data_IF_474967415799
#
_entry.id   IF_474967415799
#
_cell.length_a   1.000
_cell.length_b   1.000
_cell.length_c   1.000
_cell.angle_alpha   90.00
_cell.angle_beta   90.00
_cell.angle_gamma   90.00
#
_symmetry.space_group_name_H-M   'P 1'
#
loop_
_entity.id
_entity.type
_entity.pdbx_description
1 polymer ?
#
# COMPACT_ATOMS: atom_id res chain seq x y z
N UNK A 1 1.86 -17.83 -5.90
CA UNK A 1 1.03 -17.97 -6.92
C UNK A 1 2.16 -16.98 -8.30
N UNK A 2 2.26 -18.21 -9.45
CA UNK A 2 2.98 -17.69 -10.77
C UNK A 2 1.83 -17.13 -11.47
N UNK A 3 1.89 -16.18 -12.03
CA UNK A 3 0.61 -15.76 -13.25
C UNK A 3 2.13 -16.24 -14.22
N UNK A 4 1.67 -17.23 -14.88
CA UNK A 4 2.11 -17.11 -16.61
C UNK A 4 1.43 -16.51 -17.22
N UNK A 5 1.80 -15.58 -18.11
CA UNK A 5 1.16 -14.42 -18.93
C UNK A 5 2.24 -13.54 -19.59
N UNK A 6 1.87 -13.01 -20.89
CA UNK A 6 2.59 -12.78 -21.81
C UNK A 6 3.21 -10.93 -21.39
N UNK A 7 4.04 -11.05 -20.67
CA UNK A 7 4.37 -9.53 -20.50
C UNK A 7 4.61 -8.53 -21.18
N UNK A 8 4.07 -7.53 -20.81
CA UNK A 8 3.57 -6.28 -22.00
C UNK A 8 4.89 -5.52 -21.82
N UNK A 9 5.21 -5.59 -20.85
CA UNK A 9 6.15 -4.29 -20.05
C UNK A 9 7.64 -4.85 -21.19
N UNK A 10 8.43 -2.97 -21.29
CA UNK A 10 9.39 -3.06 -21.76
C UNK A 10 10.04 -3.56 -20.57
N UNK A 11 11.71 -3.78 -21.20
CA UNK A 11 12.55 -3.77 -20.20
C UNK A 11 13.16 -2.63 -18.94
N UNK A 12 13.18 -1.39 -20.08
CA UNK A 12 12.35 -0.33 -19.08
C UNK A 12 11.53 0.09 -18.13
N UNK A 13 10.59 -0.57 -18.61
CA UNK A 13 9.18 -0.35 -17.89
C UNK A 13 9.34 -1.10 -16.61
N UNK A 14 10.03 -2.26 -16.68
CA UNK A 14 10.23 -3.60 -15.72
C UNK A 14 11.27 -2.91 -14.41
N UNK A 15 12.23 -2.25 -15.35
CA UNK A 15 13.43 -1.52 -14.03
C UNK A 15 12.34 -0.86 -13.40
N UNK A 16 11.89 0.66 -14.02
CA UNK A 16 11.17 1.50 -13.44
C UNK A 16 10.31 0.74 -12.04
N UNK A 17 9.16 -0.37 -12.67
CA UNK A 17 8.76 -1.11 -11.53
C UNK A 17 9.40 -1.77 -10.50
N UNK A 18 10.14 -1.92 -10.86
CA UNK A 18 11.12 -2.69 -9.42
C UNK A 18 11.83 -1.52 -8.62
N UNK A 19 12.29 -0.33 -9.23
CA UNK A 19 12.45 0.26 -8.16
C UNK A 19 12.17 1.00 -7.54
N UNK A 20 10.21 1.22 -7.99
CA UNK A 20 8.81 1.85 -6.96
C UNK A 20 8.77 0.37 -6.17
N UNK A 21 8.90 -0.82 -6.79
CA UNK A 21 8.23 -1.55 -5.91
C UNK A 21 9.20 -2.11 -4.74
N UNK A 22 10.67 -2.08 -4.67
CA UNK A 22 11.55 -2.19 -3.66
C UNK A 22 11.67 -0.92 -2.83
N UNK A 23 11.57 -0.82 -1.92
CA UNK A 23 11.38 -0.65 -0.38
C UNK A 23 12.85 -0.09 -0.48
N UNK A 24 13.92 -0.50 -0.45
CA UNK A 24 15.48 -0.45 -0.36
C UNK A 24 15.60 0.41 -1.78
N UNK A 25 14.99 1.01 -2.58
CA UNK A 25 15.17 1.45 -3.95
C UNK A 25 14.54 2.79 -4.27
N UNK A 26 13.91 3.47 -2.93
CA UNK A 26 12.84 4.37 -2.99
C UNK A 26 13.99 5.49 -3.29
N UNK A 27 15.26 5.98 -3.05
CA UNK A 27 16.42 7.02 -3.72
C UNK A 27 16.31 7.31 -5.11
N UNK A 28 15.75 6.18 -5.57
CA UNK A 28 15.90 5.95 -6.96
C UNK A 28 14.77 6.38 -7.57
N UNK A 29 14.41 6.68 -7.09
CA UNK A 29 12.76 7.66 -7.77
C UNK A 29 12.77 8.46 -7.46
N UNK A 30 12.63 9.42 -9.02
CA UNK A 30 12.77 10.52 -9.03
C UNK A 30 11.42 11.74 -8.30
N UNK A 31 12.11 12.91 -7.88
CA UNK A 31 11.22 13.91 -7.24
C UNK A 31 9.78 14.38 -7.69
N UNK A 32 9.77 13.98 -9.09
CA UNK A 32 8.53 14.58 -9.50
C UNK A 32 7.81 13.58 -10.17
N UNK A 33 8.14 12.36 -9.25
CA UNK A 33 7.19 10.73 -9.46
C UNK A 33 6.23 11.09 -8.65
N UNK A 34 4.85 11.00 -9.08
CA UNK A 34 3.82 11.07 -7.92
C UNK A 34 3.72 9.70 -7.30
N UNK A 35 4.14 8.61 -7.36
CA UNK A 35 4.83 7.27 -6.25
C UNK A 35 5.52 7.95 -5.17
N UNK A 36 6.44 8.94 -5.47
CA UNK A 36 7.53 8.73 -4.29
C UNK A 36 7.13 9.43 -3.21
N UNK A 37 6.17 9.84 -2.81
CA UNK A 37 5.40 10.00 -1.39
C UNK A 37 5.42 8.82 -0.45
N UNK A 38 5.06 7.81 -1.39
CA UNK A 38 4.68 6.36 -0.56
C UNK A 38 6.18 5.67 0.22
N UNK A 39 7.63 6.24 -0.14
CA UNK A 39 8.57 6.10 0.50
C UNK A 39 8.54 6.40 1.69
N UNK A 40 7.68 7.35 1.96
CA UNK A 40 7.90 7.24 3.55
C UNK A 40 7.32 6.76 4.19
N UNK A 41 6.57 5.72 3.93
CA UNK A 41 6.19 4.65 4.80
C UNK A 41 7.13 3.57 5.45
N UNK A 42 8.17 3.63 3.81
CA UNK A 42 9.16 2.62 4.38
C UNK A 42 9.99 3.18 5.27
N UNK A 43 10.29 4.55 5.14
CA UNK A 43 11.86 5.20 6.29
C UNK A 43 10.67 5.51 7.38
N UNK A 44 9.67 6.03 7.33
CA UNK A 44 9.74 6.34 8.69
C UNK A 44 8.37 5.44 9.92
N UNK A 45 7.76 4.65 8.74
CA UNK A 45 6.35 4.15 8.95
C UNK A 45 5.20 4.98 9.16
N UNK A 46 5.12 5.96 8.36
CA UNK A 46 4.13 6.94 8.48
C UNK A 46 3.88 7.42 7.27
N UNK A 47 3.27 8.35 6.44
CA UNK A 47 2.43 8.94 5.26
C UNK A 47 1.82 10.00 5.85
N UNK A 48 2.54 11.19 5.30
CA UNK A 48 1.97 12.70 5.44
C UNK A 48 1.96 12.91 6.92
N UNK A 49 2.78 12.46 7.94
CA UNK A 49 2.91 12.76 9.11
C UNK A 49 2.33 11.80 9.73
N UNK A 50 0.90 11.22 9.72
CA UNK A 50 0.31 10.38 9.89
C UNK A 50 0.52 8.90 10.29
N UNK A 51 0.66 7.88 11.29
CA UNK A 51 0.55 6.35 11.25
C UNK A 51 -0.31 6.07 10.62
N UNK A 52 0.24 4.64 9.66
CA UNK A 52 -0.69 4.14 9.04
C UNK A 52 -2.17 3.89 9.33
N UNK A 53 -2.29 3.37 10.62
CA UNK A 53 -3.80 2.97 10.95
C UNK A 53 -4.57 4.45 10.85
N UNK A 54 -4.26 5.65 10.73
CA UNK A 54 -4.45 6.77 11.14
C UNK A 54 -4.65 7.50 9.62
N UNK A 55 -3.84 7.16 8.24
CA UNK A 55 -3.58 7.66 7.16
C UNK A 55 -5.21 6.83 6.27
N UNK A 56 -5.17 5.43 6.92
CA UNK A 56 -6.21 4.67 5.93
C UNK A 56 -7.12 5.35 6.37
N UNK A 57 -8.06 6.16 7.45
CA UNK A 57 -9.46 6.66 7.82
C UNK A 57 -9.53 8.06 7.32
N UNK A 58 -8.42 8.21 6.53
CA UNK A 58 -8.47 10.00 6.53
C UNK A 58 -9.35 10.36 4.93
N UNK A 59 -10.21 11.08 4.94
CA UNK A 59 -10.86 11.51 4.24
C UNK A 59 -10.73 11.59 2.67
N UNK A 60 -10.73 10.85 1.65
CA UNK A 60 -10.16 10.41 0.19
C UNK A 60 -8.57 10.08 0.71
N UNK A 61 -8.00 9.63 1.48
CA UNK A 61 -6.63 8.73 1.03
C UNK A 61 -6.47 7.80 0.26
N UNK A 62 -5.48 7.50 -0.12
CA UNK A 62 -5.61 6.55 -1.34
C UNK A 62 -5.86 5.04 -0.80
N UNK A 63 -5.43 5.00 0.87
CA UNK A 63 -5.56 3.66 1.71
C UNK A 63 -7.02 3.62 2.00
N UNK A 64 -7.46 4.83 1.62
CA UNK A 64 -8.77 4.51 2.47
C UNK A 64 -9.92 3.40 1.36
N UNK A 65 -10.42 2.37 2.56
CA UNK A 65 -11.11 1.17 1.75
C UNK A 65 -12.65 1.98 1.09
N UNK A 66 -12.10 1.40 -0.80
CA UNK A 66 -13.70 1.94 -0.83
C UNK A 66 -15.05 1.48 -0.19
N UNK A 67 -16.26 2.12 -0.26
CA UNK A 67 -17.39 2.01 -0.01
C UNK A 67 -17.80 0.81 -0.23
N UNK A 68 -17.80 0.74 -1.59
CA UNK A 68 -17.89 -0.80 -2.70
C UNK A 68 -17.79 -2.43 -1.72
N UNK A 69 -17.07 -2.12 -0.63
CA UNK A 69 -16.17 -3.17 -0.18
C UNK A 69 -16.20 -3.15 1.48
N UNK A 70 -16.90 -3.89 1.79
CA UNK A 70 -16.88 -4.28 3.12
C UNK A 70 -16.24 -4.37 3.93
N UNK A 71 -15.62 -4.02 4.55
CA UNK A 71 -14.61 -4.21 5.90
C UNK A 71 -14.96 -4.90 6.39
N UNK A 72 -15.55 -6.63 6.56
CA UNK A 72 -15.77 -7.85 7.14
C UNK A 72 -15.03 -8.55 7.26
N UNK A 73 -14.49 -9.61 8.49
CA UNK A 73 -13.71 -10.84 8.55
C UNK A 73 -14.73 -12.27 8.51
N UNK A 74 -14.28 -12.94 7.76
CA UNK A 74 -14.62 -14.58 8.17
C UNK A 74 -14.58 -14.80 9.42
N UNK A 75 -15.65 -14.80 10.73
CA UNK A 75 -15.45 -15.21 12.00
C UNK A 75 -15.18 -13.92 12.90
N UNK A 76 -15.62 -12.94 12.12
CA UNK A 76 -15.12 -11.35 13.33
C UNK A 76 -16.24 -11.91 14.21
N UNK A 77 -17.47 -12.05 14.03
CA UNK A 77 -18.73 -12.27 15.37
C UNK A 77 -17.90 -12.66 16.78
N UNK A 78 -16.83 -13.80 16.39
CA UNK A 78 -16.48 -14.97 17.22
C UNK A 78 -15.15 -13.92 17.88
N UNK A 79 -14.44 -13.02 17.04
CA UNK A 79 -13.57 -12.57 17.54
C UNK A 79 -13.80 -11.24 18.12
N UNK A 80 -15.16 -10.72 17.98
CA UNK A 80 -15.46 -9.55 18.89
C UNK A 80 -15.73 -9.80 20.28
N UNK A 81 -16.53 -11.04 20.54
CA UNK A 81 -17.07 -11.82 21.94
C UNK A 81 -15.99 -11.92 22.60
N UNK A 82 -14.83 -12.40 22.10
CA UNK A 82 -13.51 -13.25 22.60
C UNK A 82 -12.79 -11.99 23.40
N UNK A 83 -12.93 -10.91 22.73
CA UNK A 83 -11.86 -9.53 23.53
C UNK A 83 -13.07 -8.54 24.17
N UNK A 84 -14.24 -9.41 24.50
CA UNK A 84 -14.96 -8.64 26.11
C UNK A 84 -14.68 -8.81 27.23
N UNK A 85 -13.96 -10.48 27.57
CA UNK A 85 -13.64 -10.88 28.53
C UNK A 85 -12.47 -10.97 28.75
#
# INVERSE_FOLDING_TARGET
DVAVGRCYLTEAQLKSLRIEADWRMGEGIPDDNPNKKYFEYFARGKFDDLPMHEWVHVKNSEGTIPDAIKDEREGELYLKVGGVI
#
